data_IF_507505566132
#
_entry.id   IF_507505566132
#
_cell.length_a   1.000
_cell.length_b   1.000
_cell.length_c   1.000
_cell.angle_alpha   90.00
_cell.angle_beta   90.00
_cell.angle_gamma   90.00
#
_symmetry.space_group_name_H-M   'P 1'
#
loop_
_entity.id
_entity.type
_entity.pdbx_description
1 polymer ?
#
# COMPACT_ATOMS: atom_id res chain seq x y z
N UNK A 1 33.15 9.41 32.07
CA UNK A 1 31.82 9.69 33.25
C UNK A 1 29.99 9.49 31.74
N UNK A 2 29.41 8.53 32.32
CA UNK A 2 28.37 8.58 31.76
C UNK A 2 27.97 8.67 30.46
N UNK A 3 27.24 8.07 29.24
CA UNK A 3 26.83 8.26 28.21
C UNK A 3 25.28 7.57 28.95
N UNK A 4 24.80 8.18 29.39
CA UNK A 4 23.04 7.93 29.67
C UNK A 4 21.82 7.53 28.41
N UNK A 5 22.47 6.13 28.41
CA UNK A 5 20.78 5.89 27.92
C UNK A 5 19.61 6.42 27.80
N UNK A 6 19.06 6.66 26.56
CA UNK A 6 17.93 7.27 26.94
C UNK A 6 16.95 5.52 26.29
N UNK A 7 16.68 5.29 27.32
CA UNK A 7 15.65 4.37 27.44
C UNK A 7 14.47 4.69 27.46
N UNK A 8 13.23 4.30 26.33
CA UNK A 8 12.08 5.36 25.56
C UNK A 8 10.99 4.42 26.81
N UNK A 9 10.42 4.60 27.42
CA UNK A 9 9.62 3.54 28.15
C UNK A 9 8.35 4.14 27.95
N UNK A 10 7.83 3.40 26.82
CA UNK A 10 6.71 3.45 26.29
C UNK A 10 5.37 3.57 26.92
N UNK A 11 5.11 4.64 27.57
CA UNK A 11 4.10 4.29 28.73
C UNK A 11 3.04 3.45 28.15
N UNK A 12 2.10 2.36 28.61
CA UNK A 12 1.00 1.77 28.25
C UNK A 12 -0.59 2.45 28.35
N UNK A 13 -0.72 2.76 26.81
CA UNK A 13 -1.93 3.18 26.86
C UNK A 13 -2.70 2.16 27.05
N UNK A 14 -3.73 2.01 28.30
CA UNK A 14 -4.95 1.43 28.36
C UNK A 14 -6.22 1.52 27.51
N UNK A 15 -5.63 2.06 26.24
CA UNK A 15 -6.73 1.43 25.42
C UNK A 15 -6.72 0.45 24.94
N UNK A 16 -8.16 -0.07 24.86
CA UNK A 16 -8.69 -1.57 24.28
C UNK A 16 -8.07 -1.99 22.82
N UNK A 17 -7.22 -2.73 23.09
CA UNK A 17 -6.56 -3.44 21.78
C UNK A 17 -7.75 -4.02 20.87
N UNK A 18 -8.42 -2.99 19.63
CA UNK A 18 -9.59 -3.56 19.03
C UNK A 18 -9.12 -4.78 18.29
N UNK A 19 -9.90 -5.74 17.49
CA UNK A 19 -10.13 -6.76 16.54
C UNK A 19 -10.27 -6.21 15.20
N UNK A 20 -8.71 -6.23 14.25
CA UNK A 20 -9.30 -5.44 13.02
C UNK A 20 -10.59 -5.88 12.19
N UNK A 21 -11.44 -6.92 12.61
CA UNK A 21 -12.71 -7.52 11.84
C UNK A 21 -12.94 -7.39 10.85
N UNK A 22 -11.86 -7.13 9.60
CA UNK A 22 -11.25 -7.51 8.48
C UNK A 22 -10.86 -7.93 7.28
N UNK A 23 -11.12 -8.56 6.65
CA UNK A 23 -10.12 -9.52 5.46
C UNK A 23 -9.92 -8.33 4.18
N UNK A 24 -9.18 -9.16 3.57
CA UNK A 24 -8.64 -8.69 2.17
C UNK A 24 -8.76 -10.28 1.28
N UNK A 25 -9.81 -10.29 0.47
CA UNK A 25 -9.84 -11.71 -0.28
C UNK A 25 -9.80 -11.22 -1.86
N UNK A 26 -9.38 -12.17 -2.53
CA UNK A 26 -9.24 -12.13 -4.06
C UNK A 26 -10.64 -13.44 -4.35
N UNK A 27 -11.35 -12.75 -5.04
CA UNK A 27 -12.31 -13.48 -5.73
C UNK A 27 -12.77 -13.26 -6.97
N UNK A 28 -13.49 -13.86 -8.02
CA UNK A 28 -14.00 -13.91 -8.89
C UNK A 28 -14.58 -13.08 -9.45
N UNK A 29 -14.47 -12.12 -10.63
CA UNK A 29 -15.34 -11.27 -10.76
C UNK A 29 -16.46 -11.31 -10.90
N UNK A 30 -17.05 -12.66 -11.44
CA UNK A 30 -18.63 -13.13 -11.22
C UNK A 30 -19.38 -12.69 -10.32
N UNK A 31 -18.47 -13.17 -8.84
CA UNK A 31 -18.95 -12.68 -7.72
C UNK A 31 -19.57 -11.38 -7.46
N UNK A 32 -18.72 -10.09 -7.94
CA UNK A 32 -19.19 -9.23 -7.73
C UNK A 32 -20.44 -8.28 -7.35
N UNK A 33 -21.38 -8.80 -7.89
CA UNK A 33 -22.70 -8.64 -7.45
C UNK A 33 -23.03 -8.65 -6.06
N UNK A 34 -23.04 -10.39 -5.64
CA UNK A 34 -23.15 -10.39 -4.27
C UNK A 34 -22.28 -9.62 -3.26
N UNK A 35 -21.05 -9.01 -3.51
CA UNK A 35 -20.25 -8.72 -2.44
C UNK A 35 -20.86 -7.11 -2.81
N UNK A 36 -21.40 -7.03 -3.91
CA UNK A 36 -21.88 -5.19 -3.44
C UNK A 36 -23.29 -5.13 -3.11
N UNK A 37 -23.98 -6.12 -3.37
CA UNK A 37 -25.01 -6.42 -2.10
C UNK A 37 -24.83 -6.68 -0.80
N UNK A 38 -23.56 -6.76 -0.55
CA UNK A 38 -23.43 -7.17 1.52
C UNK A 38 -23.14 -5.90 1.92
N UNK A 39 -23.74 -5.73 2.97
CA UNK A 39 -23.78 -4.77 3.89
C UNK A 39 -22.48 -4.30 4.60
N UNK A 40 -21.45 -5.92 4.86
CA UNK A 40 -20.62 -5.78 5.56
C UNK A 40 -19.13 -5.57 4.68
N UNK A 41 -19.67 -4.97 3.43
CA UNK A 41 -18.55 -4.88 2.16
C UNK A 41 -18.04 -3.49 2.63
N UNK A 42 -16.59 -3.41 3.07
CA UNK A 42 -15.49 -1.73 3.00
C UNK A 42 -15.29 -1.30 1.88
N UNK A 43 -15.07 -2.04 0.56
CA UNK A 43 -14.66 -1.95 -0.88
C UNK A 43 -15.08 -3.17 -1.59
N UNK A 44 -15.04 -2.95 -2.76
CA UNK A 44 -14.57 -3.67 -4.12
C UNK A 44 -14.11 -3.15 -4.87
N UNK A 45 -12.69 -3.45 -5.34
CA UNK A 45 -11.79 -2.90 -6.17
C UNK A 45 -11.81 -4.13 -7.58
N UNK A 46 -11.91 -3.26 -8.43
CA UNK A 46 -11.55 -3.92 -9.60
C UNK A 46 -9.92 -2.97 -10.38
N UNK A 47 -9.79 -4.37 -11.42
CA UNK A 47 -8.20 -3.94 -12.48
C UNK A 47 -8.52 -3.98 -13.61
N UNK A 48 -8.28 -3.05 -14.24
CA UNK A 48 -8.79 -2.85 -15.68
C UNK A 48 -8.05 -1.97 -16.22
N UNK A 49 -8.54 -1.48 -17.60
CA UNK A 49 -8.44 -0.19 -18.28
C UNK A 49 -8.92 1.14 -17.65
N UNK A 50 -9.92 1.42 -17.15
CA UNK A 50 -10.05 2.41 -16.84
C UNK A 50 -10.12 2.72 -14.81
N UNK A 51 -9.89 4.11 -14.47
CA UNK A 51 -10.23 4.20 -13.26
C UNK A 51 -11.53 5.17 -12.93
N UNK A 52 -12.21 4.50 -11.98
CA UNK A 52 -13.89 4.96 -12.07
C UNK A 52 -13.91 4.90 -10.51
N UNK A 53 -14.49 5.59 -9.84
CA UNK A 53 -15.46 5.36 -8.45
C UNK A 53 -16.91 5.67 -9.07
N UNK A 54 -17.88 4.13 -8.55
CA UNK A 54 -19.14 3.95 -9.38
C UNK A 54 -20.12 5.15 -8.56
N UNK A 55 -20.74 5.21 -9.16
CA UNK A 55 -21.67 7.11 -8.69
C UNK A 55 -23.13 5.88 -8.20
N UNK A 56 -23.64 4.83 -8.37
CA UNK A 56 -24.70 4.14 -7.49
C UNK A 56 -24.46 3.67 -7.08
N UNK A 57 -23.17 3.06 -6.38
CA UNK A 57 -22.43 2.21 -5.17
C UNK A 57 -21.21 2.66 -5.46
N UNK A 58 -20.70 3.63 -4.57
CA UNK A 58 -19.33 4.17 -4.47
C UNK A 58 -18.54 3.13 -3.61
N UNK A 59 -18.51 1.63 -3.10
CA UNK A 59 -18.07 0.88 -2.57
C UNK A 59 -17.44 0.15 -3.69
N UNK A 60 -17.71 0.59 -5.02
CA UNK A 60 -17.28 -0.48 -6.43
C UNK A 60 -15.72 0.76 -6.87
N UNK A 61 -15.04 0.44 -7.43
CA UNK A 61 -13.64 1.24 -7.40
C UNK A 61 -13.23 0.67 -8.55
N UNK A 62 -13.31 0.88 -10.23
CA UNK A 62 -12.04 0.48 -10.88
C UNK A 62 -10.77 1.28 -10.72
N UNK A 63 -9.83 0.70 -10.99
CA UNK A 63 -8.43 0.71 -10.99
C UNK A 63 -7.72 0.68 -12.55
N UNK A 64 -7.64 1.58 -13.19
CA UNK A 64 -6.33 1.62 -14.34
C UNK A 64 -5.10 0.75 -14.55
N UNK A 65 -5.33 -0.65 -14.18
CA UNK A 65 -4.03 -1.40 -13.78
C UNK A 65 -4.53 -2.48 -14.48
N UNK A 66 -4.24 -2.80 -15.69
CA UNK A 66 -5.08 -4.46 -16.28
C UNK A 66 -4.33 -5.34 -15.89
N UNK A 67 -5.43 -6.04 -15.41
CA UNK A 67 -5.04 -7.07 -14.93
C UNK A 67 -4.34 -8.61 -15.69
N UNK A 68 -3.05 -8.61 -15.85
CA UNK A 68 -2.41 -9.46 -16.35
C UNK A 68 -2.64 -11.08 -16.15
N UNK A 69 -2.80 -12.32 -16.88
CA UNK A 69 -3.36 -13.67 -16.12
C UNK A 69 -3.08 -14.69 -17.42
N UNK A 70 -2.78 -15.79 -16.74
CA UNK A 70 -3.03 -17.15 -17.90
C UNK A 70 -4.56 -17.06 -18.47
N UNK A 71 -3.96 -17.50 -19.56
CA UNK A 71 -5.33 -17.75 -20.45
C UNK A 71 -6.66 -17.83 -19.75
N UNK A 72 -6.63 -19.27 -18.51
CA UNK A 72 -7.92 -20.04 -17.68
C UNK A 72 -7.78 -19.24 -16.36
N UNK A 73 -6.94 -18.23 -16.27
CA UNK A 73 -7.40 -17.89 -14.32
C UNK A 73 -8.53 -16.41 -14.92
N UNK A 74 -9.33 -16.97 -13.92
CA UNK A 74 -10.26 -16.38 -13.67
C UNK A 74 -10.32 -14.41 -13.49
N UNK A 75 -10.87 -13.65 -14.07
CA UNK A 75 -11.12 -12.27 -13.65
C UNK A 75 -10.99 -12.35 -11.92
N UNK A 76 -10.05 -11.67 -11.63
CA UNK A 76 -10.28 -10.92 -10.03
C UNK A 76 -10.66 -9.90 -9.74
N UNK A 77 -11.51 -9.76 -8.60
CA UNK A 77 -11.92 -8.61 -7.57
C UNK A 77 -11.04 -8.67 -6.32
N UNK A 78 -10.42 -7.22 -6.01
CA UNK A 78 -9.80 -7.26 -4.13
C UNK A 78 -11.52 -7.01 -3.62
N UNK A 79 -12.00 -7.67 -2.25
CA UNK A 79 -12.77 -7.58 -1.54
C UNK A 79 -12.48 -7.06 -0.23
N UNK A 80 -13.07 -6.00 0.44
CA UNK A 80 -12.20 -5.73 1.66
C UNK A 80 -13.64 -5.50 2.52
N UNK A 81 -14.07 -7.02 3.30
CA UNK A 81 -14.69 -7.42 3.99
C UNK A 81 -14.33 -7.44 5.47
N UNK A 82 -15.86 -6.73 5.78
CA UNK A 82 -15.50 -6.64 7.86
C UNK A 82 -16.61 -7.60 7.85
N UNK A 83 -16.29 -8.32 9.21
CA UNK A 83 -16.97 -8.85 9.94
C UNK A 83 -17.88 -8.46 10.97
N UNK A 84 -17.36 -7.23 11.24
CA UNK A 84 -18.58 -5.99 12.41
C UNK A 84 -19.46 -4.93 11.55
N UNK A 85 -20.23 -4.34 12.24
CA UNK A 85 -21.43 -3.28 11.19
C UNK A 85 -20.32 -2.42 10.76
N UNK A 86 -20.71 -1.87 9.71
CA UNK A 86 -20.06 -1.07 8.50
C UNK A 86 -20.95 0.42 9.15
N UNK A 87 -20.38 1.85 9.07
CA UNK A 87 -20.50 2.90 9.12
C UNK A 87 -20.19 3.51 7.95
N UNK A 88 -20.86 4.31 7.10
CA UNK A 88 -20.26 4.85 6.07
C UNK A 88 -20.51 6.34 5.40
N UNK A 89 -19.49 6.45 5.02
CA UNK A 89 -19.57 8.37 4.58
C UNK A 89 -19.08 9.13 3.69
N UNK A 90 -18.96 10.47 3.35
CA UNK A 90 -18.35 11.28 2.72
C UNK A 90 -17.40 12.64 3.11
N UNK A 91 -16.67 13.01 3.11
CA UNK A 91 -16.20 14.69 2.91
C UNK A 91 -15.10 14.43 2.11
N UNK A 92 -15.11 15.89 1.70
CA UNK A 92 -13.62 17.00 0.79
C UNK A 92 -13.57 15.73 -0.52
N UNK A 93 -14.95 14.90 -0.99
CA UNK A 93 -14.84 14.31 -2.00
C UNK A 93 -14.04 12.65 -2.24
N UNK A 94 -13.83 12.52 -0.67
CA UNK A 94 -13.39 11.28 0.17
C UNK A 94 -15.00 10.54 -0.11
N UNK A 95 -14.57 9.18 -0.51
CA UNK A 95 -15.60 7.87 0.40
C UNK A 95 -14.81 7.18 1.01
N UNK A 96 -15.67 7.09 2.35
CA UNK A 96 -15.31 6.27 3.52
C UNK A 96 -16.26 5.17 3.34
N UNK A 97 -15.59 4.36 4.70
CA UNK A 97 -16.48 3.17 5.14
C UNK A 97 -15.67 2.69 6.43
N UNK A 98 -16.41 2.61 7.88
CA UNK A 98 -15.33 2.02 9.17
C UNK A 98 -16.09 1.01 9.90
N UNK A 99 -15.57 0.21 10.63
CA UNK A 99 -16.39 -0.87 11.37
C UNK A 99 -15.74 -0.87 12.51
N UNK A 100 -15.68 0.56 13.15
CA UNK A 100 -15.33 0.60 14.27
C UNK A 100 -13.75 0.92 14.70
N UNK A 101 -13.38 -0.07 14.37
CA UNK A 101 -11.28 -0.33 14.30
C UNK A 101 -10.50 0.47 13.25
N UNK A 102 -10.92 -0.08 12.14
CA UNK A 102 -10.83 0.85 11.00
C UNK A 102 -11.60 1.54 10.42
N UNK A 103 -10.91 2.55 9.45
CA UNK A 103 -11.70 3.38 8.48
C UNK A 103 -10.41 3.10 7.12
N UNK A 104 -11.61 2.92 5.79
CA UNK A 104 -11.28 2.59 4.41
C UNK A 104 -11.55 3.34 3.79
N UNK A 105 -10.71 4.44 3.07
CA UNK A 105 -11.35 5.57 2.20
C UNK A 105 -10.41 5.40 0.87
N UNK A 106 -11.10 5.99 -0.05
CA UNK A 106 -10.56 6.44 -1.33
C UNK A 106 -11.25 7.92 -2.05
N UNK A 107 -10.49 8.06 -3.02
CA UNK A 107 -11.05 9.57 -3.54
C UNK A 107 -10.19 9.83 -4.85
N UNK A 108 -10.56 10.11 -6.24
CA UNK A 108 -10.51 10.13 -7.42
C UNK A 108 -10.40 11.81 -7.64
N UNK A 109 -9.34 12.40 -7.78
CA UNK A 109 -8.81 13.59 -8.51
C UNK A 109 -8.74 13.96 -9.64
N UNK A 110 -9.47 14.57 -10.62
CA UNK A 110 -9.27 14.86 -11.87
C UNK A 110 -8.14 15.91 -11.97
N UNK A 111 -6.95 15.69 -12.77
CA UNK A 111 -5.82 16.46 -13.11
C UNK A 111 -6.62 17.51 -13.72
N UNK A 112 -6.81 18.57 -13.32
CA UNK A 112 -7.36 20.24 -14.11
C UNK A 112 -6.03 20.88 -15.58
N UNK A 113 -5.10 20.33 -15.72
CA UNK A 113 -3.78 20.58 -16.37
C UNK A 113 -2.98 19.59 -16.75
N UNK A 114 -1.67 20.47 -17.03
CA UNK A 114 -0.84 19.49 -17.19
C UNK A 114 0.09 19.95 -15.84
N UNK A 115 0.87 19.62 -15.28
CA UNK A 115 1.92 20.34 -14.41
C UNK A 115 1.38 20.41 -13.09
N UNK A 116 0.08 19.96 -12.80
CA UNK A 116 -0.97 20.26 -11.36
C UNK A 116 -0.96 18.92 -10.91
N UNK A 117 0.13 18.06 -10.87
CA UNK A 117 -0.27 16.99 -10.07
C UNK A 117 0.59 17.11 -8.37
N UNK A 118 1.73 17.36 -8.47
CA UNK A 118 2.23 18.15 -7.22
C UNK A 118 0.86 18.68 -6.22
N UNK A 119 -0.13 19.77 -6.88
CA UNK A 119 -0.75 20.65 -6.33
C UNK A 119 -1.95 19.66 -5.85
N UNK A 120 -2.33 18.84 -6.94
CA UNK A 120 -3.70 17.96 -6.43
C UNK A 120 -3.26 17.20 -5.16
N UNK A 121 -2.10 16.23 -5.55
CA UNK A 121 -1.35 15.21 -4.30
C UNK A 121 -1.57 16.10 -2.97
N UNK A 122 -0.56 17.36 -3.00
CA UNK A 122 -0.85 18.29 -1.72
C UNK A 122 -2.62 18.40 -0.93
N UNK A 123 -3.63 18.51 -1.66
CA UNK A 123 -4.77 18.91 -1.49
C UNK A 123 -5.77 17.59 -1.27
N UNK A 124 -5.39 16.56 -1.66
CA UNK A 124 -5.87 15.36 -1.29
C UNK A 124 -5.36 14.66 0.13
N UNK A 125 -3.60 15.01 -0.06
CA UNK A 125 -3.26 14.62 1.17
C UNK A 125 -4.12 15.06 2.61
N UNK A 126 -4.11 16.73 2.11
CA UNK A 126 -4.74 17.46 3.20
C UNK A 126 -6.08 17.09 3.85
N UNK A 127 -7.05 17.13 2.57
CA UNK A 127 -7.87 16.58 2.76
C UNK A 127 -8.22 14.73 3.72
N UNK A 128 -7.74 13.70 3.09
CA UNK A 128 -7.18 12.66 4.10
C UNK A 128 -7.15 13.15 5.36
N UNK A 129 -6.03 13.46 5.43
CA UNK A 129 -5.94 13.80 6.85
C UNK A 129 -6.65 14.67 7.80
N UNK A 130 -7.47 15.79 7.21
CA UNK A 130 -8.36 16.40 7.98
C UNK A 130 -9.78 15.33 8.48
N UNK A 131 -9.95 14.65 7.09
CA UNK A 131 -10.98 13.39 7.69
C UNK A 131 -10.69 12.27 8.42
N UNK A 132 -9.46 12.41 8.74
CA UNK A 132 -8.46 11.10 9.57
C UNK A 132 -8.92 11.45 11.06
N UNK A 133 -8.65 13.14 11.29
CA UNK A 133 -8.72 13.49 12.73
C UNK A 133 -9.95 13.77 12.93
N UNK A 134 -10.93 14.15 11.94
CA UNK A 134 -12.38 14.58 12.42
C UNK A 134 -13.28 13.23 12.62
N UNK A 135 -12.59 11.89 11.43
CA UNK A 135 -13.61 10.86 12.34
C UNK A 135 -13.09 10.11 13.41
N UNK A 136 -11.84 10.68 13.74
CA UNK A 136 -11.01 10.16 15.27
C UNK A 136 -10.58 8.39 14.61
N UNK A 137 -9.92 8.69 13.60
CA UNK A 137 -8.87 7.37 12.36
C UNK A 137 -7.60 8.10 12.73
N UNK A 138 -6.35 8.61 13.52
CA UNK A 138 -5.73 9.62 12.82
C UNK A 138 -4.27 8.76 12.64
N UNK A 139 -4.40 7.37 12.65
CA UNK A 139 -3.13 6.89 12.30
C UNK A 139 -3.21 6.06 10.99
N UNK A 140 -2.44 6.60 10.34
CA UNK A 140 -2.71 5.80 8.44
C UNK A 140 -1.94 4.33 8.74
N UNK A 141 -2.34 2.98 8.52
CA UNK A 141 -1.81 1.97 8.08
C UNK A 141 -0.86 1.79 6.82
N UNK A 142 -1.80 1.63 5.80
CA UNK A 142 -1.41 1.87 4.38
C UNK A 142 -2.60 2.65 3.02
N UNK A 143 -1.43 3.10 2.30
CA UNK A 143 -1.66 4.23 1.58
C UNK A 143 -1.72 3.46 -0.20
N UNK A 144 -2.17 3.54 -1.36
CA UNK A 144 -1.49 3.66 -2.30
C UNK A 144 -1.98 4.53 -3.21
N UNK A 145 -1.58 4.76 -4.50
CA UNK A 145 -1.23 5.48 -5.21
C UNK A 145 -1.13 5.71 -6.48
N UNK A 146 -2.41 5.71 -7.19
CA UNK A 146 -2.00 5.34 -8.89
C UNK A 146 -2.84 6.89 -9.50
N UNK A 147 -1.56 7.30 -10.41
CA UNK A 147 -1.93 8.50 -11.62
C UNK A 147 -1.12 7.86 -13.12
N UNK A 148 -1.37 8.35 -14.04
CA UNK A 148 -0.77 8.37 -14.94
C UNK A 148 0.32 8.92 -15.41
N UNK A 149 1.48 7.95 -16.58
CA UNK A 149 2.72 8.28 -16.98
C UNK A 149 3.61 9.02 -15.82
N UNK A 150 3.68 7.98 -14.54
CA UNK A 150 4.42 8.74 -13.54
C UNK A 150 6.06 8.50 -13.83
N UNK A 151 6.42 8.42 -14.87
CA UNK A 151 8.16 8.57 -15.51
C UNK A 151 7.91 9.91 -16.38
N UNK A 152 6.87 10.16 -16.88
CA UNK A 152 6.91 11.48 -17.84
C UNK A 152 7.67 13.17 -17.27
N UNK A 153 8.15 13.55 -17.52
CA UNK A 153 8.71 14.56 -17.53
C UNK A 153 7.52 15.52 -17.90
N UNK A 154 7.55 16.70 -17.19
CA UNK A 154 6.39 17.77 -17.05
C UNK A 154 7.13 18.67 -16.54
N UNK A 155 7.33 20.17 -17.15
CA UNK A 155 8.48 21.05 -17.09
C UNK A 155 9.61 21.05 -16.37
N UNK A 156 10.19 20.23 -16.81
CA UNK A 156 11.12 19.57 -15.96
C UNK A 156 11.52 18.72 -14.47
N UNK A 157 10.36 18.55 -14.23
CA UNK A 157 10.07 17.60 -13.31
C UNK A 157 9.22 16.16 -13.31
N UNK A 158 9.76 15.21 -13.27
CA UNK A 158 8.84 14.14 -13.59
C UNK A 158 8.00 13.82 -12.43
N UNK A 159 6.88 13.29 -13.01
CA UNK A 159 5.69 12.85 -12.30
C UNK A 159 5.53 12.44 -10.91
N UNK A 160 6.49 11.43 -10.98
CA UNK A 160 6.39 10.61 -9.94
C UNK A 160 7.62 11.01 -8.71
N UNK A 161 7.71 12.57 -8.59
CA UNK A 161 8.83 13.78 -8.17
C UNK A 161 7.96 14.48 -7.97
N UNK A 162 7.43 15.12 -8.60
CA UNK A 162 5.92 16.14 -8.46
C UNK A 162 4.90 15.64 -7.76
N UNK A 163 4.41 14.28 -7.32
CA UNK A 163 3.69 13.66 -6.54
C UNK A 163 4.63 14.03 -5.14
N UNK A 164 5.73 13.43 -5.37
CA UNK A 164 6.46 13.89 -3.59
C UNK A 164 6.55 14.16 -3.39
N UNK A 165 6.48 15.89 -3.88
CA UNK A 165 6.61 17.32 -3.60
C UNK A 165 5.55 17.36 -2.80
N UNK A 166 4.21 17.13 -3.67
CA UNK A 166 3.09 17.62 -3.25
C UNK A 166 2.76 16.71 -1.68
N UNK A 167 3.40 15.13 -1.82
CA UNK A 167 3.10 14.71 -0.49
C UNK A 167 3.43 15.24 0.59
N UNK A 168 4.97 15.33 0.62
CA UNK A 168 5.51 15.89 1.69
C UNK A 168 5.42 17.22 2.16
N UNK A 169 4.51 18.43 1.08
CA UNK A 169 3.95 19.70 1.61
C UNK A 169 2.98 19.13 2.24
N UNK A 170 1.77 18.65 1.98
CA UNK A 170 0.38 18.04 2.91
C UNK A 170 1.18 17.49 4.08
N UNK A 171 2.20 16.83 4.32
CA UNK A 171 2.65 16.26 5.64
C UNK A 171 3.40 17.44 6.72
N UNK A 172 4.04 17.94 5.62
CA UNK A 172 4.97 19.11 6.85
C UNK A 172 4.25 20.54 7.30
N UNK A 173 2.86 20.24 6.48
CA UNK A 173 2.10 22.09 6.89
C UNK A 173 1.25 21.00 8.47
N UNK A 174 1.15 19.91 8.00
CA UNK A 174 0.55 18.91 9.93
C UNK A 174 1.85 18.60 10.92
N UNK A 175 3.10 18.83 10.48
CA UNK A 175 4.05 18.56 11.09
C UNK A 175 4.68 17.06 10.74
N UNK A 176 5.80 17.19 10.43
CA UNK A 176 6.53 15.93 9.91
C UNK A 176 6.59 14.91 11.09
N UNK A 177 6.23 13.68 11.36
CA UNK A 177 6.36 12.75 12.04
C UNK A 177 7.08 11.45 11.13
N UNK A 178 8.18 11.12 11.13
CA UNK A 178 8.80 9.96 10.20
C UNK A 178 7.72 9.04 11.38
N UNK A 179 7.48 8.88 12.17
CA UNK A 179 7.11 7.32 12.81
C UNK A 179 5.65 7.35 12.83
N UNK A 180 4.90 8.51 12.07
CA UNK A 180 3.53 8.52 11.59
C UNK A 180 3.31 8.05 10.13
N UNK A 181 4.60 7.39 9.74
CA UNK A 181 4.48 7.38 7.72
C UNK A 181 3.90 6.10 7.98
N UNK A 182 2.48 5.88 6.62
CA UNK A 182 2.36 4.79 6.73
C UNK A 182 3.16 4.16 5.54
N UNK A 183 2.77 2.72 5.42
CA UNK A 183 3.34 1.97 4.28
C UNK A 183 2.64 2.08 3.37
N UNK A 184 3.02 2.68 1.49
CA UNK A 184 2.71 3.45 0.67
C UNK A 184 3.21 2.88 -0.47
N UNK A 185 2.34 2.52 -1.57
CA UNK A 185 2.77 2.48 -3.18
C UNK A 185 2.52 3.62 -3.83
N UNK A 186 2.95 3.68 -4.95
CA UNK A 186 2.81 4.87 -5.80
C UNK A 186 3.54 4.07 -7.34
N UNK A 187 2.46 3.56 -8.14
CA UNK A 187 2.70 3.26 -9.59
C UNK A 187 1.92 3.69 -10.24
N UNK A 188 2.43 4.18 -11.93
CA UNK A 188 1.47 4.20 -12.69
C UNK A 188 0.90 3.72 -13.48
N UNK A 189 -0.44 4.56 -13.84
CA UNK A 189 -2.21 3.73 -14.42
C UNK A 189 -2.06 4.32 -15.88
N UNK A 190 -3.04 3.39 -16.43
CA UNK A 190 -3.30 3.71 -17.76
C UNK A 190 -3.92 5.15 -17.93
N UNK A 191 -5.17 5.35 -16.71
CA UNK A 191 -6.06 6.47 -16.69
C UNK A 191 -5.75 7.81 -16.07
N UNK A 192 -5.96 9.09 -16.66
CA UNK A 192 -5.48 10.22 -16.09
C UNK A 192 -6.32 10.08 -14.84
N UNK A 193 -5.60 11.20 -14.30
CA UNK A 193 -6.27 11.61 -12.62
C UNK A 193 -5.50 11.11 -11.26
N UNK A 194 -5.45 11.61 -10.18
CA UNK A 194 -4.65 10.89 -9.53
C UNK A 194 -6.03 10.18 -7.91
N UNK A 195 -5.76 8.91 -8.24
CA UNK A 195 -6.83 7.55 -7.75
C UNK A 195 -5.31 7.72 -5.84
N UNK A 196 -6.09 7.77 -5.05
CA UNK A 196 -5.99 7.34 -3.98
C UNK A 196 -6.98 6.31 -2.72
N UNK A 197 -6.48 5.29 -2.16
CA UNK A 197 -7.03 4.86 -1.19
C UNK A 197 -6.51 4.34 -0.43
N UNK A 198 -7.16 3.96 1.21
CA UNK A 198 -5.93 3.95 2.19
C UNK A 198 -6.87 3.44 3.09
N UNK A 199 -5.93 2.36 4.79
CA UNK A 199 -6.78 2.31 5.87
C UNK A 199 -5.92 2.94 7.05
N UNK A 200 -7.04 3.29 7.50
CA UNK A 200 -6.44 4.53 8.86
C UNK A 200 -7.00 3.18 10.23
N UNK A 201 -6.32 3.63 10.85
CA UNK A 201 -7.26 3.14 12.47
C UNK A 201 -7.20 4.15 13.32
N UNK A 202 -7.41 4.15 14.53
CA UNK A 202 -7.66 4.60 16.06
C UNK A 202 -6.24 5.04 16.47
N UNK A 203 -5.41 3.70 16.33
CA UNK A 203 -4.14 2.92 17.30
C UNK A 203 -2.96 3.02 16.49
N UNK A 204 -1.97 3.51 16.53
CA UNK A 204 -0.52 3.23 15.37
C UNK A 204 -0.58 2.02 15.13
N UNK A 205 0.09 1.73 14.29
CA UNK A 205 1.00 0.38 13.62
C UNK A 205 2.55 0.42 14.42
N UNK A 206 3.15 -0.34 14.36
CA UNK A 206 4.88 -0.20 14.39
C UNK A 206 5.38 -0.48 12.93
N UNK A 207 6.10 1.24 12.86
CA UNK A 207 6.65 1.19 11.67
C UNK A 207 7.84 0.13 11.77
N UNK A 208 7.79 -0.64 9.99
CA UNK A 208 9.07 -1.89 9.99
C UNK A 208 9.82 -1.30 8.57
N UNK A 209 11.27 -0.86 8.79
CA UNK A 209 11.80 -0.53 7.81
C UNK A 209 13.01 -1.78 7.70
N UNK A 210 13.94 -1.45 6.37
CA UNK A 210 14.17 -3.00 5.67
C UNK A 210 15.55 -2.38 6.19
N UNK A 211 16.48 -3.37 7.32
CA UNK A 211 17.65 -3.34 7.05
C UNK A 211 18.95 -3.56 5.75
N UNK A 212 18.12 -3.60 4.71
CA UNK A 212 19.05 -3.85 3.48
C UNK A 212 19.02 -2.44 2.65
N UNK A 213 17.82 -1.34 2.88
CA UNK A 213 17.14 -0.69 2.11
C UNK A 213 17.88 0.99 3.14
N UNK A 214 18.25 1.63 2.69
CA UNK A 214 17.97 3.19 3.54
C UNK A 214 16.81 3.86 3.44
N UNK A 215 15.82 3.78 4.46
CA UNK A 215 14.79 4.37 4.53
C UNK A 215 14.04 5.44 3.50
N UNK A 216 13.07 5.51 2.60
CA UNK A 216 12.20 6.11 1.38
C UNK A 216 13.10 7.67 2.27
N UNK A 217 12.76 7.58 3.12
CA UNK A 217 12.88 9.57 3.66
C UNK A 217 14.33 9.93 3.93
N UNK A 218 15.04 9.24 3.80
CA UNK A 218 16.83 9.11 4.01
C UNK A 218 17.47 9.50 2.50
N UNK A 219 16.82 9.10 1.06
CA UNK A 219 17.20 9.03 0.12
C UNK A 219 18.03 10.70 -0.31
N UNK A 220 18.99 10.29 -0.79
CA UNK A 220 19.96 11.51 -1.45
C UNK A 220 19.05 12.16 -2.25
N UNK A 221 19.00 13.29 -2.32
CA UNK A 221 18.68 14.23 -3.12
C UNK A 221 18.63 14.28 -4.89
N UNK A 222 19.56 13.30 -5.27
CA UNK A 222 19.84 13.26 -6.59
C UNK A 222 18.63 12.57 -7.42
N UNK A 223 17.77 11.84 -6.23
CA UNK A 223 16.39 11.25 -6.27
C UNK A 223 15.43 12.33 -7.28
N UNK A 224 15.53 13.23 -6.05
CA UNK A 224 14.42 14.34 -6.41
C UNK A 224 14.29 15.25 -5.29
N UNK A 225 14.03 16.34 -5.54
CA UNK A 225 14.04 17.71 -4.40
C UNK A 225 13.07 17.62 -3.26
N UNK A 226 12.35 16.31 -3.74
CA UNK A 226 12.32 16.15 -2.39
C UNK A 226 11.76 14.08 -2.39
N UNK A 227 12.38 14.16 -0.99
CA UNK A 227 12.76 11.91 -0.59
C UNK A 227 10.99 11.59 -0.59
N UNK A 228 10.73 10.71 -1.22
CA UNK A 228 9.35 9.63 -1.09
C UNK A 228 9.24 9.87 0.99
N UNK A 229 8.29 9.74 1.07
CA UNK A 229 7.60 9.65 2.65
C UNK A 229 6.39 8.32 2.56
N UNK A 230 7.21 7.44 3.03
CA UNK A 230 6.38 5.71 3.61
C UNK A 230 7.29 5.18 4.10
N UNK A 231 6.76 4.22 5.08
CA UNK A 231 7.66 3.37 5.80
C UNK A 231 7.65 2.22 4.93
N UNK A 232 8.70 1.10 5.46
CA UNK A 232 8.22 -0.42 4.38
C UNK A 232 7.71 -0.89 4.52
N UNK A 233 7.52 -1.26 5.84
CA UNK A 233 5.83 -1.62 6.24
C UNK A 233 5.18 -1.23 7.51
N UNK A 234 4.00 -1.85 7.95
CA UNK A 234 3.37 -1.12 8.80
C UNK A 234 3.03 -2.64 9.69
N UNK A 235 3.33 -3.28 10.84
CA UNK A 235 2.41 -4.00 11.97
C UNK A 235 1.95 -3.16 12.60
N UNK A 236 0.35 -4.13 12.29
CA UNK A 236 -0.67 -3.38 13.72
C UNK A 236 -1.11 -4.53 14.23
N UNK A 237 -0.43 -4.91 15.63
CA UNK A 237 -1.33 -5.37 16.31
C UNK A 237 -2.86 -5.38 17.16
N UNK A 238 -3.47 -6.21 16.43
CA UNK A 238 -5.18 -6.17 16.65
C UNK A 238 -5.17 -7.44 17.96
N UNK A 239 -6.23 -7.55 18.65
CA UNK A 239 -6.72 -8.35 20.14
C UNK A 239 -6.45 -9.60 19.54
N UNK A 240 -6.96 -10.06 18.06
CA UNK A 240 -6.38 -11.60 17.50
C UNK A 240 -5.69 -12.09 16.94
N UNK A 241 -4.60 -11.10 16.94
CA UNK A 241 -3.23 -11.57 16.22
C UNK A 241 -2.96 -10.17 15.56
N UNK A 242 -2.34 -9.87 14.31
CA UNK A 242 -1.71 -8.97 14.43
C UNK A 242 -1.82 -8.93 12.16
N UNK A 243 -2.06 -8.01 11.41
CA UNK A 243 -1.85 -7.63 10.28
C UNK A 243 -0.35 -6.48 10.01
N UNK A 244 0.67 -7.32 8.85
CA UNK A 244 1.58 -6.77 8.52
C UNK A 244 0.99 -5.67 6.81
N UNK A 245 1.29 -4.39 6.44
CA UNK A 245 0.70 -3.89 5.27
C UNK A 245 2.59 -3.63 4.93
N UNK A 246 2.63 -4.29 3.77
CA UNK A 246 4.01 -4.01 3.30
C UNK A 246 3.96 -3.32 1.92
N UNK A 247 5.03 -2.08 2.02
CA UNK A 247 4.84 -1.23 0.84
C UNK A 247 5.76 -1.70 -0.35
N UNK A 248 5.35 -1.37 -1.72
CA UNK A 248 5.82 -1.37 -2.83
C UNK A 248 7.46 -1.65 -2.42
N UNK A 249 7.58 -3.09 -2.68
CA UNK A 249 8.88 -3.52 -2.81
C UNK A 249 9.87 -3.65 -3.58
N UNK A 250 10.22 -3.36 -4.21
CA UNK A 250 11.40 -3.22 -5.31
C UNK A 250 12.95 -4.06 -5.43
N UNK A 251 13.49 -4.10 -6.97
CA UNK A 251 15.19 -4.35 -6.88
C UNK A 251 15.87 -3.22 -6.33
N UNK A 252 15.73 -3.14 -5.03
CA UNK A 252 16.25 -1.79 -4.62
C UNK A 252 17.51 -2.15 -3.19
N UNK A 253 18.81 -1.93 -3.07
CA UNK A 253 20.21 -2.19 -1.83
C UNK A 253 20.83 -1.26 -1.28
N UNK A 254 20.39 -0.60 -0.64
CA UNK A 254 20.74 0.91 -0.27
C UNK A 254 19.66 1.78 -0.53
N UNK A 255 20.15 2.75 -1.54
CA UNK A 255 18.65 3.39 -1.93
C UNK A 255 19.25 3.13 -3.96
N UNK A 256 20.35 2.42 -3.99
CA UNK A 256 19.97 2.13 -5.53
C UNK A 256 19.71 0.60 -6.17
N UNK A 257 18.68 1.08 -7.49
CA UNK A 257 18.48 -0.31 -8.03
C UNK A 257 19.56 -1.29 -8.42
N UNK A 258 18.79 -2.54 -8.51
CA UNK A 258 19.88 -3.58 -8.78
C UNK A 258 19.36 -4.57 -10.09
N UNK A 259 20.30 -5.17 -11.04
CA UNK A 259 20.12 -6.06 -11.62
C UNK A 259 18.74 -5.01 -12.79
N UNK A 260 19.40 -4.39 -13.43
CA UNK A 260 19.29 -3.70 -14.76
C UNK A 260 18.81 -4.58 -15.33
N UNK A 261 17.67 -4.18 -16.30
CA UNK A 261 17.33 -5.18 -17.92
C UNK A 261 16.75 -6.49 -17.33
N UNK A 262 16.91 -6.69 -16.12
CA UNK A 262 16.59 -8.28 -16.02
C UNK A 262 15.73 -8.60 -14.86
N UNK A 263 13.85 -8.92 -15.46
CA UNK A 263 13.21 -8.92 -14.70
C UNK A 263 13.21 -9.92 -13.24
N UNK A 264 13.91 -11.15 -13.56
CA UNK A 264 13.91 -12.13 -13.39
C UNK A 264 14.67 -12.09 -11.84
N UNK A 265 15.80 -11.44 -12.38
CA UNK A 265 17.15 -11.49 -10.65
C UNK A 265 16.53 -9.72 -10.19
N UNK A 266 15.50 -8.95 -10.41
CA UNK A 266 14.81 -7.77 -10.11
C UNK A 266 13.85 -8.56 -9.14
N UNK A 267 13.87 -9.59 -9.30
CA UNK A 267 12.14 -10.10 -8.32
C UNK A 267 13.11 -11.08 -7.46
N UNK A 268 14.28 -12.10 -7.47
CA UNK A 268 15.19 -12.54 -6.47
C UNK A 268 15.36 -11.61 -5.76
N UNK A 269 15.98 -10.38 -6.10
CA UNK A 269 16.67 -9.37 -5.23
C UNK A 269 14.73 -8.66 -4.22
N UNK A 270 13.89 -8.63 -5.03
CA UNK A 270 12.36 -7.99 -4.43
C UNK A 270 11.92 -9.20 -2.99
N UNK A 271 12.11 -10.55 -3.33
CA UNK A 271 11.66 -11.49 -2.72
C UNK A 271 12.74 -11.14 -1.24
N UNK A 272 14.34 -11.49 -1.91
CA UNK A 272 15.12 -11.06 -0.35
C UNK A 272 14.50 -9.93 0.62
N UNK A 273 13.97 -8.70 -0.56
CA UNK A 273 13.70 -7.57 0.68
C UNK A 273 13.07 -7.87 1.56
N UNK A 274 11.48 -8.90 0.72
CA UNK A 274 10.48 -9.09 1.58
C UNK A 274 11.03 -10.18 2.74
N UNK A 275 11.86 -10.80 2.70
CA UNK A 275 12.32 -11.44 3.30
C UNK A 275 13.25 -10.55 4.74
N UNK A 276 13.60 -9.80 4.36
CA UNK A 276 14.18 -8.81 5.48
C UNK A 276 13.14 -7.93 6.22
N UNK A 277 12.35 -7.73 5.58
CA UNK A 277 11.11 -6.52 6.28
C UNK A 277 10.41 -7.63 6.60
N UNK A 278 9.91 -9.14 6.54
CA UNK A 278 9.40 -10.01 7.67
C UNK A 278 10.04 -9.87 8.60
N UNK A 279 11.58 -10.45 8.67
CA UNK A 279 12.28 -10.90 9.58
C UNK A 279 12.74 -9.76 11.00
N UNK A 280 12.57 -8.14 10.24
CA UNK A 280 12.27 -7.20 11.05
C UNK A 280 10.67 -6.93 11.53
N UNK A 281 9.68 -7.28 11.01
CA UNK A 281 8.59 -7.01 11.70
C UNK A 281 8.43 -8.33 13.09
N UNK A 282 8.96 -9.17 12.61
CA UNK A 282 9.18 -10.34 13.81
C UNK A 282 9.97 -9.83 14.97
N UNK A 283 10.62 -9.25 14.83
CA UNK A 283 11.64 -8.73 16.08
C UNK A 283 10.25 -7.79 16.74
N UNK A 284 10.10 -7.26 15.93
CA UNK A 284 9.01 -5.88 16.61
C UNK A 284 7.79 -6.32 16.80
N UNK A 285 7.52 -7.38 16.76
CA UNK A 285 6.46 -7.98 18.26
C UNK A 285 6.18 -8.23 18.82
N UNK A 286 5.03 -7.62 19.35
CA UNK A 286 4.73 -7.13 20.91
C UNK A 286 4.92 -8.64 21.37
N UNK A 287 5.19 -8.99 23.00
CA UNK A 287 5.66 -10.20 23.62
C UNK A 287 4.40 -11.36 23.71
N UNK A 288 3.31 -10.68 23.56
CA UNK A 288 2.12 -11.66 23.57
C UNK A 288 1.83 -12.08 22.09
N UNK A 289 2.19 -11.88 20.89
CA UNK A 289 1.94 -12.03 19.33
C UNK A 289 3.67 -12.48 19.17
N UNK A 290 4.84 -13.29 20.21
CA UNK A 290 5.99 -13.78 19.47
C UNK A 290 6.19 -15.06 19.12
N UNK A 291 5.17 -15.60 20.03
CA UNK A 291 4.66 -17.15 19.64
C UNK A 291 4.61 -17.53 18.18
N UNK A 292 4.60 -16.93 17.13
CA UNK A 292 3.43 -16.85 16.17
C UNK A 292 3.85 -15.90 14.91
N UNK A 293 5.55 -16.15 14.60
CA UNK A 293 6.32 -15.33 13.61
C UNK A 293 5.82 -15.69 12.38
N UNK A 294 5.78 -15.03 11.04
CA UNK A 294 6.36 -15.29 9.92
C UNK A 294 7.18 -15.69 9.69
N UNK A 295 7.09 -17.22 8.99
CA UNK A 295 8.56 -17.93 9.01
C UNK A 295 8.86 -17.95 7.19
N UNK A 296 8.18 -17.55 6.93
CA UNK A 296 8.16 -17.35 4.92
C UNK A 296 7.56 -16.74 4.58
N UNK A 297 8.02 -16.21 3.38
CA UNK A 297 6.99 -15.68 2.51
C UNK A 297 6.09 -16.10 1.76
N UNK A 298 5.87 -17.71 2.20
CA UNK A 298 4.27 -18.30 1.85
C UNK A 298 3.40 -17.96 2.60
N UNK A 299 3.58 -17.82 4.02
CA UNK A 299 2.56 -17.48 4.63
C UNK A 299 1.84 -16.17 4.43
N UNK A 300 2.73 -15.41 3.44
CA UNK A 300 1.17 -13.81 3.09
C UNK A 300 -0.02 -14.27 2.49
N UNK A 301 -0.93 -13.37 3.08
CA UNK A 301 -2.55 -13.63 2.62
C UNK A 301 -2.52 -13.07 1.38
N UNK A 302 -1.86 -11.95 0.50
CA UNK A 302 -2.01 -11.71 -0.52
C UNK A 302 -1.27 -10.91 -0.66
N UNK A 303 -0.89 -10.77 -2.51
CA UNK A 303 0.31 -9.81 -3.16
C UNK A 303 -0.58 -9.63 -4.04
N UNK A 304 0.12 -8.08 -4.54
CA UNK A 304 0.11 -7.55 -6.16
C UNK A 304 1.03 -7.47 -6.47
N UNK A 305 1.53 -7.83 -7.59
CA UNK A 305 2.51 -7.86 -8.36
C UNK A 305 2.30 -7.06 -9.65
N UNK A 306 2.85 -6.00 -9.77
CA UNK A 306 3.05 -5.03 -10.64
C UNK A 306 4.66 -5.29 -11.74
N UNK A 307 3.92 -5.40 -12.73
CA UNK A 307 5.14 -5.80 -14.19
C UNK A 307 4.84 -4.42 -15.08
N UNK A 308 6.13 -4.06 -15.17
CA UNK A 308 6.53 -2.78 -16.50
C UNK A 308 6.52 -3.25 -17.40
N UNK A 309 6.37 -4.57 -17.72
CA UNK A 309 6.55 -5.48 -18.99
C UNK A 309 5.25 -6.68 -19.36
N UNK A 310 4.20 -7.02 -20.29
CA UNK A 310 3.03 -7.69 -19.36
C UNK A 310 3.96 -9.65 -20.63
N UNK A 311 4.88 -9.14 -21.29
CA UNK A 311 5.74 -9.95 -21.50
C UNK A 311 6.62 -10.65 -20.37
N UNK A 312 6.96 -10.52 -19.19
CA UNK A 312 7.21 -10.99 -18.75
C UNK A 312 6.81 -12.34 -17.64
N UNK A 313 5.15 -11.80 -17.70
CA UNK A 313 4.67 -12.34 -16.89
C UNK A 313 4.94 -14.67 -16.82
N UNK A 314 4.58 -14.66 -18.09
CA UNK A 314 5.34 -16.21 -18.52
C UNK A 314 6.48 -17.04 -17.35
N UNK A 315 7.87 -15.95 -17.81
CA UNK A 315 8.81 -16.79 -17.18
C UNK A 315 8.75 -16.22 -15.57
N UNK A 316 8.09 -15.05 -15.15
CA UNK A 316 8.37 -14.71 -13.70
C UNK A 316 7.10 -15.48 -12.91
N UNK A 317 6.11 -15.92 -13.51
CA UNK A 317 5.08 -16.51 -12.30
C UNK A 317 5.51 -18.07 -11.84
N UNK A 318 5.79 -18.59 -12.27
CA UNK A 318 7.07 -19.72 -11.87
C UNK A 318 7.56 -19.56 -10.93
N UNK A 319 8.37 -18.31 -10.95
CA UNK A 319 9.27 -18.29 -10.19
C UNK A 319 8.48 -17.56 -8.97
N UNK A 320 7.24 -17.29 -8.93
CA UNK A 320 6.74 -16.61 -7.84
C UNK A 320 5.93 -17.64 -7.21
N UNK A 321 5.35 -18.51 -7.51
CA UNK A 321 5.33 -19.91 -7.29
C UNK A 321 6.25 -20.68 -6.45
N UNK A 322 7.06 -20.80 -6.92
CA UNK A 322 8.48 -21.35 -5.99
C UNK A 322 9.04 -20.35 -4.99
N UNK A 323 8.47 -19.50 -5.15
CA UNK A 323 9.40 -18.43 -3.63
C UNK A 323 8.12 -18.40 -2.71
N UNK A 324 6.60 -18.05 -2.89
CA UNK A 324 5.51 -17.61 -2.49
C UNK A 324 4.66 -18.52 -2.33
N UNK A 325 4.84 -20.53 -3.18
CA UNK A 325 4.01 -21.19 -3.13
C UNK A 325 3.03 -21.12 -3.95
N UNK A 326 2.43 -21.85 -4.59
CA UNK A 326 1.54 -21.73 -5.37
C UNK A 326 0.35 -21.88 -5.60
N UNK A 327 -0.15 -21.84 -4.22
CA UNK A 327 -1.35 -21.51 -3.62
C UNK A 327 -1.69 -20.24 -3.36
N UNK A 328 -0.76 -19.35 -3.04
CA UNK A 328 -0.73 -17.62 -2.69
C UNK A 328 -1.27 -16.95 -3.50
N UNK A 329 -2.50 -16.47 -2.84
CA UNK A 329 -3.45 -15.42 -3.43
C UNK A 329 -2.84 -14.31 -4.17
N UNK A 330 -2.36 -14.04 -5.41
CA UNK A 330 -2.01 -12.89 -6.01
C UNK A 330 -2.89 -12.58 -7.04
N UNK A 331 -2.41 -11.07 -7.55
CA UNK A 331 -2.68 -10.32 -8.81
C UNK A 331 -1.44 -9.79 -9.50
N UNK A 332 -1.61 -10.37 -10.68
CA UNK A 332 -0.43 -9.26 -12.06
C UNK A 332 -1.05 -8.38 -12.36
N UNK A 333 -0.45 -7.13 -12.31
CA UNK A 333 -0.88 -5.78 -12.75
C UNK A 333 0.01 -5.19 -13.68
N UNK A 334 -0.29 -4.79 -14.63
CA UNK A 334 0.21 -3.67 -15.71
C UNK A 334 1.03 -2.36 -15.14
N UNK A 335 1.93 -2.17 -14.84
CA UNK A 335 1.78 -1.00 -14.33
C UNK A 335 3.56 -0.06 -14.31
N UNK A 336 3.60 1.00 -14.52
CA UNK A 336 4.73 1.52 -14.51
C UNK A 336 5.28 1.86 -13.63
N UNK A 337 6.59 1.59 -13.12
CA UNK A 337 7.15 2.05 -11.84
C UNK A 337 8.35 3.02 -11.55
N UNK A 338 7.84 3.21 -9.97
CA UNK A 338 8.42 4.84 -9.67
C UNK A 338 9.83 5.24 -10.11
N UNK A 339 10.93 4.06 -10.54
CA UNK A 339 11.97 4.26 -11.61
C UNK A 339 12.01 3.23 -12.60
N UNK A 340 12.81 4.19 -13.87
CA UNK A 340 12.09 3.89 -14.69
C UNK A 340 13.10 2.38 -15.72
N UNK A 341 13.95 2.24 -14.76
CA UNK A 341 15.29 0.95 -14.36
C UNK A 341 14.57 -0.34 -13.22
N UNK A 342 13.42 0.13 -13.20
CA UNK A 342 12.56 -1.12 -11.70
C UNK A 342 11.28 -1.47 -12.72
N UNK A 343 11.67 -2.97 -12.90
CA UNK A 343 10.84 -3.65 -14.07
C UNK A 343 9.31 -4.57 -12.99
N UNK A 344 9.75 -4.77 -12.08
CA UNK A 344 8.27 -5.07 -11.29
C UNK A 344 8.61 -4.38 -9.67
N UNK A 345 7.50 -4.06 -9.07
CA UNK A 345 7.06 -3.88 -7.46
C UNK A 345 6.12 -5.01 -7.28
N UNK A 346 6.50 -5.02 -5.54
CA UNK A 346 5.83 -6.31 -4.97
C UNK A 346 4.87 -5.37 -4.24
N UNK A 347 3.39 -5.67 -3.71
CA UNK A 347 2.80 -4.97 -2.48
C UNK A 347 2.52 -6.40 -1.88
N UNK A 348 2.49 -6.54 -0.60
CA UNK A 348 2.24 -7.61 0.19
C UNK A 348 1.47 -7.70 1.42
N UNK A 349 0.20 -8.39 2.12
CA UNK A 349 -0.17 -7.96 2.93
C UNK A 349 0.06 -9.28 3.22
N UNK A 350 -0.09 -9.36 5.19
CA UNK A 350 -0.68 -10.72 6.08
C UNK A 350 -1.80 -9.98 6.85
N UNK A 351 -2.43 -11.06 7.24
CA UNK A 351 -3.40 -11.35 8.14
C UNK A 351 -2.97 -12.58 9.21
N UNK A 352 -2.74 -12.60 10.50
CA UNK A 352 -2.62 -13.22 11.31
C UNK A 352 -3.99 -13.65 11.23
N UNK A 353 -4.39 -15.63 11.30
CA UNK A 353 -5.53 -16.45 11.69
C UNK A 353 -5.77 -15.67 13.07
N UNK A 354 -7.14 -15.55 13.51
CA UNK A 354 -7.26 -15.64 14.72
C UNK A 354 -7.10 -17.05 15.39
#
# INVERSE_FOLDING_TARGET
MNKKSLAFDAAPTNAPVLAANFTIALEPAATKQRWLNDDSVLAVLRFGEHTAINRGNPREVSIALPALRRRDDPDLIEVWHSVAPIARGSDAGITYASNGAVLFGHLLIEETGEGQLSAATRGAYLDILRLLDRAGYPRLLRMWNYFSAINRDVDGLERYRAFCVGRHEAFGARGFEEHRLAAASAVGSLAPGLLIYFIAARESGLPVENPRQVSAYHYPDCYAPKSPLFSRAILKPWRAGAHLYVSGTASIVGHSTRHFDNTLEQFRETARNLEAIIATANRLRPPALKSSPLKSLAQLSHLKIYLRDANDLPLLDAEVGRVFGSAMPRLYLLAEICRRELLLEIDAFYAEAA
#
